data_IF_299173710932
#
_entry.id   IF_299173710932
#
_cell.length_a   1.000
_cell.length_b   1.000
_cell.length_c   1.000
_cell.angle_alpha   90.00
_cell.angle_beta   90.00
_cell.angle_gamma   90.00
#
_symmetry.space_group_name_H-M   'P 1'
#
loop_
_entity.id
_entity.type
_entity.pdbx_description
1 polymer ?
#
# COMPACT_ATOMS: atom_id res chain seq x y z
N UNK A 1 -27.43 -18.52 -52.50
CA UNK A 1 -28.58 -19.18 -52.20
C UNK A 1 -29.07 -18.44 -50.85
N UNK A 2 -29.76 -17.30 -50.66
CA UNK A 2 -31.00 -16.88 -50.47
C UNK A 2 -31.40 -17.45 -48.99
N UNK A 3 -32.23 -16.11 -48.36
CA UNK A 3 -32.96 -14.80 -48.26
C UNK A 3 -33.10 -14.47 -47.22
N UNK A 4 -32.53 -12.67 -46.72
CA UNK A 4 -33.46 -11.60 -46.83
C UNK A 4 -34.69 -11.73 -45.87
N UNK A 5 -34.64 -10.21 -45.06
CA UNK A 5 -35.65 -9.85 -44.16
C UNK A 5 -35.76 -9.67 -43.09
N UNK A 6 -36.10 -8.45 -42.36
CA UNK A 6 -36.21 -7.34 -41.88
C UNK A 6 -36.96 -6.49 -40.97
N UNK A 7 -36.57 -5.52 -41.22
CA UNK A 7 -36.72 -4.09 -39.79
C UNK A 7 -37.92 -4.28 -38.92
N UNK A 8 -37.86 -3.71 -37.83
CA UNK A 8 -38.57 -2.31 -37.21
C UNK A 8 -38.20 -1.52 -35.61
N UNK A 9 -38.43 -0.53 -36.25
CA UNK A 9 -38.43 0.39 -35.27
C UNK A 9 -39.63 0.61 -34.84
N UNK A 10 -40.15 1.36 -33.63
CA UNK A 10 -41.42 2.04 -33.32
C UNK A 10 -41.35 3.02 -32.36
N UNK A 11 -41.28 4.13 -32.18
CA UNK A 11 -41.70 5.06 -31.65
C UNK A 11 -43.09 5.14 -30.72
N UNK A 12 -43.38 5.47 -29.38
CA UNK A 12 -44.61 6.19 -29.29
C UNK A 12 -44.76 7.36 -28.33
N UNK A 13 -45.89 8.55 -29.38
CA UNK A 13 -45.72 9.24 -29.03
C UNK A 13 -47.53 9.93 -28.70
N UNK A 14 -47.70 10.47 -28.20
CA UNK A 14 -49.39 11.35 -28.23
C UNK A 14 -50.53 10.20 -26.89
N UNK A 15 -51.28 11.11 -26.40
CA UNK A 15 -51.94 12.61 -26.21
C UNK A 15 -51.99 13.06 -25.33
N UNK A 16 -52.96 14.06 -25.22
CA UNK A 16 -52.99 14.85 -24.10
C UNK A 16 -54.59 14.81 -23.63
N UNK A 17 -54.34 15.30 -22.27
CA UNK A 17 -55.56 15.76 -21.92
C UNK A 17 -55.53 16.94 -20.86
N UNK A 18 -56.35 17.46 -20.49
CA UNK A 18 -56.56 18.99 -19.47
C UNK A 18 -57.07 18.69 -17.69
N UNK A 19 -56.59 19.17 -17.07
CA UNK A 19 -57.31 19.39 -15.75
C UNK A 19 -57.04 20.82 -15.08
N UNK A 20 -58.08 21.60 -14.97
CA UNK A 20 -57.63 23.13 -14.64
C UNK A 20 -57.38 23.15 -13.30
N UNK A 21 -56.86 24.70 -12.47
CA UNK A 21 -57.55 25.38 -11.80
C UNK A 21 -56.54 26.39 -10.79
N UNK A 22 -56.62 27.22 -11.09
CA UNK A 22 -56.53 28.14 -9.81
C UNK A 22 -54.86 29.07 -9.06
N UNK A 23 -54.69 29.86 -9.74
CA UNK A 23 -53.70 31.24 -9.17
C UNK A 23 -54.41 32.07 -8.15
N UNK A 24 -54.15 32.55 -7.25
CA UNK A 24 -54.78 33.68 -6.70
C UNK A 24 -53.77 34.52 -7.37
N UNK A 25 -54.67 36.04 -8.08
CA UNK A 25 -53.48 37.06 -8.66
C UNK A 25 -53.86 37.72 -6.97
N UNK A 26 -52.72 38.95 -6.41
CA UNK A 26 -52.65 39.55 -5.48
C UNK A 26 -52.14 41.10 -6.52
N UNK A 27 -53.03 42.14 -6.09
CA UNK A 27 -53.34 43.52 -6.93
C UNK A 27 -52.39 44.26 -6.14
N UNK A 28 -51.40 45.00 -6.44
CA UNK A 28 -50.47 46.45 -6.04
C UNK A 28 -51.26 47.61 -5.77
N UNK A 29 -51.80 47.91 -5.20
CA UNK A 29 -52.09 49.33 -4.89
C UNK A 29 -50.69 50.52 -4.62
N UNK A 30 -50.55 51.32 -5.51
CA UNK A 30 -49.82 52.71 -5.40
C UNK A 30 -50.30 53.44 -4.78
N UNK A 31 -49.60 53.89 -3.76
CA UNK A 31 -49.82 55.47 -2.95
C UNK A 31 -48.74 55.98 -2.80
N UNK A 32 -48.66 57.37 -3.46
CA UNK A 32 -47.27 58.31 -3.57
C UNK A 32 -47.69 59.12 -1.95
N UNK A 33 -46.55 59.39 -1.13
CA UNK A 33 -46.17 60.21 -0.36
C UNK A 33 -44.99 60.49 -0.06
N UNK A 34 -44.52 61.80 0.13
CA UNK A 34 -43.45 63.28 -0.46
C UNK A 34 -42.09 62.58 0.15
N UNK A 35 -40.75 63.25 -0.44
CA UNK A 35 -39.50 63.22 -0.10
C UNK A 35 -39.72 64.43 1.23
N UNK A 36 -39.01 63.97 2.08
CA UNK A 36 -38.24 64.91 2.89
C UNK A 36 -36.70 64.19 3.13
N UNK A 37 -35.54 64.33 2.96
CA UNK A 37 -34.18 63.95 3.72
C UNK A 37 -33.60 64.84 4.85
N UNK A 38 -32.98 63.48 5.82
CA UNK A 38 -32.27 64.45 6.21
C UNK A 38 -30.92 63.70 5.94
N UNK A 39 -29.81 64.32 5.31
CA UNK A 39 -28.39 64.53 4.78
C UNK A 39 -27.49 63.39 5.86
N UNK A 40 -27.58 61.94 6.16
CA UNK A 40 -26.67 61.87 6.80
C UNK A 40 -25.16 61.92 6.21
N UNK A 41 -23.91 62.14 6.44
CA UNK A 41 -22.94 62.53 5.73
C UNK A 41 -22.29 60.88 5.47
N UNK A 42 -21.54 60.70 4.54
CA UNK A 42 -20.92 59.31 4.54
C UNK A 42 -19.85 59.89 5.01
N UNK A 43 -19.74 58.76 6.17
CA UNK A 43 -18.52 58.04 6.52
C UNK A 43 -17.84 57.57 5.74
N UNK A 44 -16.64 57.42 4.89
CA UNK A 44 -16.01 57.09 4.35
C UNK A 44 -15.12 55.32 4.70
N UNK A 45 -16.38 54.21 4.55
CA UNK A 45 -16.16 53.09 4.94
C UNK A 45 -14.66 52.78 4.08
N UNK A 46 -13.58 52.59 5.10
CA UNK A 46 -12.30 52.81 5.29
C UNK A 46 -12.16 50.65 4.37
N UNK A 47 -11.79 51.04 3.11
CA UNK A 47 -11.28 50.23 2.90
C UNK A 47 -11.21 48.07 3.42
N UNK A 48 -11.92 47.67 3.76
CA UNK A 48 -11.77 46.11 4.61
C UNK A 48 -11.15 45.64 3.72
N UNK A 49 -9.32 45.27 3.87
CA UNK A 49 -8.92 44.81 3.38
C UNK A 49 -9.33 43.06 3.70
N UNK A 50 -10.14 42.80 2.27
CA UNK A 50 -10.65 41.12 2.60
C UNK A 50 -9.29 40.30 2.92
N UNK A 51 -9.36 39.67 3.83
CA UNK A 51 -8.04 39.03 4.44
C UNK A 51 -8.24 37.77 4.13
N UNK A 52 -7.72 37.54 2.70
CA UNK A 52 -7.77 35.99 2.27
C UNK A 52 -7.34 35.16 3.14
N UNK A 53 -8.15 34.09 3.60
CA UNK A 53 -7.56 33.32 4.96
C UNK A 53 -6.83 32.32 3.96
N UNK A 54 -5.17 33.02 4.22
CA UNK A 54 -4.34 32.39 3.34
C UNK A 54 -4.34 30.83 3.99
N UNK A 55 -5.20 29.93 2.82
CA UNK A 55 -5.15 28.45 3.72
C UNK A 55 -3.28 27.61 3.56
N UNK A 56 -2.73 27.95 4.82
CA UNK A 56 -1.94 26.78 4.96
C UNK A 56 -1.98 25.48 4.80
N UNK A 57 -1.00 24.40 4.45
CA UNK A 57 -1.13 23.05 4.24
C UNK A 57 0.24 22.89 4.92
N UNK A 58 0.13 21.35 5.26
CA UNK A 58 1.18 21.07 5.82
C UNK A 58 2.59 20.80 4.36
N UNK A 59 3.26 20.92 4.86
CA UNK A 59 4.86 20.95 4.01
C UNK A 59 5.44 19.51 2.94
N UNK A 60 4.56 18.45 3.98
CA UNK A 60 4.68 17.26 3.28
C UNK A 60 3.51 16.81 2.24
N UNK A 61 2.35 17.47 2.32
CA UNK A 61 1.47 17.05 1.99
C UNK A 61 1.13 18.08 0.36
N UNK A 62 1.35 19.11 0.59
CA UNK A 62 2.21 20.24 -0.64
C UNK A 62 2.93 19.63 -1.40
N UNK A 63 4.03 18.56 -0.98
CA UNK A 63 5.34 18.14 -1.22
C UNK A 63 4.42 16.66 -2.39
N UNK A 64 3.57 16.06 -2.01
CA UNK A 64 2.79 14.98 -2.27
C UNK A 64 2.14 14.88 -3.28
N UNK A 65 1.22 16.15 -3.35
CA UNK A 65 0.43 16.58 -4.66
C UNK A 65 1.22 17.34 -5.72
N UNK A 66 2.30 18.14 -5.29
CA UNK A 66 3.26 18.46 -6.69
C UNK A 66 3.96 17.64 -6.97
N UNK A 67 4.77 16.62 -6.13
CA UNK A 67 5.97 15.78 -6.56
C UNK A 67 5.15 14.12 -6.56
N UNK A 68 4.52 14.00 -7.31
CA UNK A 68 3.06 12.74 -6.86
C UNK A 68 3.74 11.43 -7.51
N UNK A 69 5.46 11.80 -8.34
CA UNK A 69 6.53 10.58 -9.01
C UNK A 69 7.08 10.13 -7.25
N UNK A 70 7.29 10.76 -6.21
CA UNK A 70 8.02 10.71 -5.30
C UNK A 70 6.31 9.87 -4.06
N UNK A 71 7.41 8.81 -2.95
CA UNK A 71 6.76 8.64 -1.71
C UNK A 71 6.44 9.65 -0.87
N UNK A 72 5.39 9.48 0.21
CA UNK A 72 5.18 10.06 0.97
C UNK A 72 6.41 10.05 1.65
N UNK A 73 7.33 9.03 1.74
CA UNK A 73 8.27 8.61 2.81
C UNK A 73 9.65 9.08 2.40
N UNK A 74 9.81 9.10 1.66
CA UNK A 74 11.23 9.82 0.77
C UNK A 74 10.74 11.36 0.63
N UNK A 75 9.48 11.72 0.26
CA UNK A 75 9.21 13.47 0.60
C UNK A 75 9.26 13.65 2.59
N UNK A 76 9.05 12.98 2.98
CA UNK A 76 9.45 13.03 4.40
C UNK A 76 10.72 12.89 5.43
N UNK A 77 11.44 11.84 4.50
CA UNK A 77 12.60 11.82 4.54
C UNK A 77 13.64 13.19 4.22
N UNK A 78 13.16 13.51 3.22
CA UNK A 78 13.87 14.65 2.57
C UNK A 78 13.85 16.02 3.45
N UNK A 79 12.92 15.89 3.51
CA UNK A 79 12.48 17.12 4.74
C UNK A 79 13.12 17.18 5.79
N UNK A 80 13.20 16.10 6.84
CA UNK A 80 13.90 15.65 7.67
C UNK A 80 15.65 16.16 7.86
N UNK A 81 15.88 15.48 6.79
CA UNK A 81 16.99 15.97 5.72
C UNK A 81 17.62 17.06 5.54
N UNK A 82 17.22 18.15 5.48
CA UNK A 82 17.03 19.53 5.14
C UNK A 82 17.18 19.68 3.49
N UNK A 83 16.76 18.61 2.62
CA UNK A 83 16.64 18.70 0.96
C UNK A 83 15.53 19.50 0.37
N UNK A 84 14.55 19.75 1.49
CA UNK A 84 13.48 20.66 0.72
C UNK A 84 13.52 22.16 1.25
N UNK A 85 13.24 22.94 0.27
CA UNK A 85 13.11 24.77 0.08
C UNK A 85 12.10 24.68 -0.20
N UNK A 86 11.43 26.01 0.85
CA UNK A 86 10.18 27.08 0.53
C UNK A 86 10.57 28.24 1.18
N UNK A 87 10.34 28.66 -0.33
CA UNK A 87 11.01 30.06 -0.83
C UNK A 87 12.08 30.41 -0.85
N UNK A 88 13.35 29.84 -0.87
CA UNK A 88 14.64 29.45 -1.15
C UNK A 88 15.31 29.16 0.20
N UNK A 89 14.29 29.01 1.49
CA UNK A 89 15.07 28.62 2.65
C UNK A 89 14.95 27.02 3.23
N UNK A 90 15.26 26.57 3.50
CA UNK A 90 15.75 25.33 3.81
C UNK A 90 14.47 24.76 5.06
N UNK A 91 13.80 23.54 4.82
CA UNK A 91 12.57 23.70 5.84
C UNK A 91 13.07 22.10 6.04
N UNK A 92 13.02 21.76 7.18
CA UNK A 92 12.93 19.91 8.44
C UNK A 92 11.95 19.30 9.32
N UNK A 93 10.78 20.18 9.02
CA UNK A 93 10.17 19.90 9.62
C UNK A 93 8.10 19.64 8.21
N UNK A 94 8.13 18.22 8.23
CA UNK A 94 6.61 17.86 7.40
C UNK A 94 5.93 18.50 7.67
N UNK A 95 5.66 18.67 9.42
CA UNK A 95 4.06 19.56 9.80
C UNK A 95 3.96 20.76 9.34
N UNK A 96 5.44 21.69 8.78
CA UNK A 96 5.14 22.62 8.37
C UNK A 96 4.40 23.74 7.82
N UNK A 97 3.36 24.59 8.38
CA UNK A 97 2.47 25.66 7.45
C UNK A 97 2.92 26.22 6.32
N UNK A 98 3.02 25.63 4.93
CA UNK A 98 3.24 26.48 4.11
C UNK A 98 2.18 26.98 2.90
N UNK A 99 2.14 28.28 2.64
CA UNK A 99 1.22 28.81 1.61
C UNK A 99 1.13 28.14 0.45
N UNK A 100 -0.20 28.00 0.19
CA UNK A 100 -0.44 27.50 -1.35
C UNK A 100 0.47 27.91 -2.32
N UNK A 101 0.61 29.04 -2.85
CA UNK A 101 1.48 29.86 -3.57
C UNK A 101 3.26 29.80 -3.45
N UNK A 102 3.75 29.15 -1.98
CA UNK A 102 5.26 29.29 -1.37
C UNK A 102 5.18 28.56 -3.27
N UNK A 103 6.75 29.27 -3.55
CA UNK A 103 7.55 27.91 -4.18
C UNK A 103 8.38 26.84 -3.37
N UNK A 104 8.27 25.59 -3.85
CA UNK A 104 8.80 24.25 -2.88
C UNK A 104 9.75 23.79 -4.07
N UNK A 105 10.78 23.72 -3.87
CA UNK A 105 11.76 22.82 -4.11
C UNK A 105 12.80 21.40 -3.67
N UNK A 106 12.89 20.33 -4.31
CA UNK A 106 13.25 19.36 -3.82
C UNK A 106 14.86 19.00 -4.46
N UNK A 107 15.93 19.39 -3.66
CA UNK A 107 17.28 18.91 -3.87
C UNK A 107 17.70 17.96 -3.37
N UNK A 108 17.10 16.40 -4.04
CA UNK A 108 17.91 15.42 -3.65
C UNK A 108 17.67 14.16 -4.78
N UNK A 109 18.70 13.39 -4.29
CA UNK A 109 18.50 12.41 -5.52
C UNK A 109 17.47 11.44 -5.77
N UNK A 110 17.02 11.30 -6.86
CA UNK A 110 15.62 10.07 -7.03
C UNK A 110 16.12 8.63 -6.83
N UNK A 111 15.50 8.55 -6.18
CA UNK A 111 15.95 6.85 -5.30
C UNK A 111 15.37 6.26 -6.76
N UNK A 112 16.22 5.06 -6.65
CA UNK A 112 16.05 3.86 -7.27
C UNK A 112 14.34 3.36 -7.33
N UNK A 113 14.02 2.96 -6.10
CA UNK A 113 12.99 2.35 -5.50
C UNK A 113 11.71 3.33 -5.27
N UNK A 114 10.44 2.99 -4.85
CA UNK A 114 9.56 4.09 -4.04
C UNK A 114 9.86 3.71 -2.57
N UNK A 115 10.14 3.06 -1.88
CA UNK A 115 11.42 2.74 -0.77
C UNK A 115 12.20 1.68 -0.54
N UNK A 116 13.18 1.77 0.51
CA UNK A 116 14.02 1.23 0.78
C UNK A 116 14.16 -0.59 0.79
N UNK A 117 12.54 -0.64 0.67
CA UNK A 117 12.81 -2.17 0.80
C UNK A 117 12.98 -2.52 -0.31
N UNK A 118 12.80 -2.03 -1.37
CA UNK A 118 13.29 -2.83 -2.71
C UNK A 118 14.83 -2.86 -2.77
N UNK A 119 15.55 -2.16 -2.22
CA UNK A 119 17.20 -3.03 -2.34
C UNK A 119 17.34 -4.04 -1.33
N UNK A 120 16.15 -4.41 -0.35
CA UNK A 120 16.44 -5.90 0.26
C UNK A 120 16.21 -7.16 -0.87
N UNK A 121 15.61 -7.11 -1.66
CA UNK A 121 14.61 -7.80 -2.72
C UNK A 121 15.82 -7.92 -3.93
N UNK A 122 16.30 -6.57 -4.40
CA UNK A 122 17.51 -6.52 -4.98
C UNK A 122 19.00 -7.46 -4.87
N UNK A 123 19.06 -7.40 -3.38
CA UNK A 123 20.19 -7.97 -2.78
C UNK A 123 19.83 -9.21 -3.08
N UNK A 124 18.56 -9.61 -2.78
CA UNK A 124 18.09 -11.49 -2.94
C UNK A 124 18.52 -12.02 -4.42
N UNK A 125 18.09 -11.05 -5.59
CA UNK A 125 17.69 -11.27 -6.62
C UNK A 125 19.02 -11.39 -7.15
N UNK A 126 20.00 -10.31 -7.39
CA UNK A 126 21.53 -10.40 -7.11
C UNK A 126 22.07 -11.75 -6.92
N UNK A 127 22.19 -11.66 -5.40
CA UNK A 127 22.55 -12.89 -4.26
C UNK A 127 22.20 -14.32 -4.74
N UNK A 128 21.51 -14.56 -4.91
CA UNK A 128 20.28 -15.78 -4.63
C UNK A 128 20.10 -16.27 -6.46
N UNK A 129 20.91 -15.43 -7.63
CA UNK A 129 20.48 -15.52 -8.70
C UNK A 129 19.50 -16.04 -9.30
N UNK A 130 18.21 -15.27 -8.62
CA UNK A 130 17.00 -15.11 -9.21
C UNK A 130 16.17 -14.16 -9.94
N UNK A 131 15.85 -15.20 -11.42
CA UNK A 131 15.39 -14.55 -12.04
C UNK A 131 13.92 -14.14 -12.27
N UNK A 132 13.40 -12.81 -12.69
CA UNK A 132 12.08 -12.59 -12.33
C UNK A 132 11.62 -11.79 -13.74
N UNK A 133 12.54 -12.07 -14.94
CA UNK A 133 12.47 -11.94 -16.35
C UNK A 133 11.09 -12.23 -17.03
N UNK A 134 9.86 -11.72 -17.38
CA UNK A 134 8.90 -12.01 -17.72
C UNK A 134 7.82 -12.61 -17.06
N UNK A 135 8.04 -12.64 -15.34
CA UNK A 135 7.25 -13.41 -14.77
C UNK A 135 6.35 -12.96 -14.24
N UNK A 136 5.20 -13.23 -13.89
CA UNK A 136 4.46 -12.77 -12.94
C UNK A 136 4.31 -13.38 -11.38
N UNK A 137 4.34 -12.16 -10.80
CA UNK A 137 4.94 -12.14 -9.17
C UNK A 137 3.71 -12.02 -8.55
N UNK A 138 3.47 -12.38 -7.09
CA UNK A 138 2.84 -12.05 -6.38
C UNK A 138 3.19 -11.10 -5.25
N UNK A 139 3.71 -9.64 -4.62
CA UNK A 139 3.89 -9.33 -3.49
C UNK A 139 2.89 -9.08 -2.54
N UNK A 140 3.65 -9.70 -1.23
CA UNK A 140 2.27 -10.19 -0.14
C UNK A 140 2.84 -9.11 1.01
N UNK A 141 2.62 -8.05 0.98
CA UNK A 141 3.01 -7.09 2.01
C UNK A 141 3.24 -5.84 1.48
N UNK A 142 2.54 -5.57 0.33
CA UNK A 142 2.97 -4.07 -0.63
C UNK A 142 3.41 -3.19 0.03
N UNK A 143 2.70 -2.42 1.13
CA UNK A 143 2.85 -1.20 1.69
C UNK A 143 3.15 -0.17 0.69
N UNK A 144 4.05 0.26 0.98
CA UNK A 144 4.91 1.33 -0.06
C UNK A 144 5.14 1.21 -1.73
N UNK A 145 5.18 0.13 -2.31
CA UNK A 145 5.75 -1.18 -2.95
C UNK A 145 7.24 -1.02 -3.21
N UNK A 146 8.05 -1.37 -2.63
CA UNK A 146 9.19 -1.30 -2.29
C UNK A 146 9.70 -2.60 -3.41
N UNK A 147 9.09 -3.58 -2.81
CA UNK A 147 9.49 -4.77 -3.78
C UNK A 147 8.86 -5.53 -4.70
N UNK A 148 7.34 -4.22 -5.19
CA UNK A 148 6.60 -4.39 -6.34
C UNK A 148 7.73 -3.46 -7.45
N UNK A 149 8.28 -2.58 -6.74
CA UNK A 149 9.15 -1.51 -7.49
C UNK A 149 10.51 -2.14 -8.45
N UNK A 150 11.22 -3.07 -7.20
CA UNK A 150 12.19 -3.89 -7.71
C UNK A 150 11.89 -5.14 -8.85
N UNK A 151 10.62 -5.62 -8.72
CA UNK A 151 10.48 -6.38 -9.53
C UNK A 151 10.41 -6.36 -10.80
N UNK A 152 9.29 -4.96 -11.18
CA UNK A 152 8.49 -4.28 -12.32
C UNK A 152 10.22 -3.60 -12.95
N UNK A 153 11.01 -3.36 -12.25
CA UNK A 153 12.61 -3.08 -12.49
C UNK A 153 13.38 -4.15 -13.11
N UNK A 154 13.23 -5.57 -12.71
CA UNK A 154 13.88 -6.33 -13.29
C UNK A 154 13.12 -7.26 -13.93
N UNK A 155 12.32 -6.87 -14.43
CA UNK A 155 11.52 -7.38 -15.77
C UNK A 155 10.54 -7.68 -15.42
N UNK A 156 10.22 -8.20 -14.40
CA UNK A 156 8.08 -8.96 -14.29
C UNK A 156 7.58 -8.48 -14.90
N UNK A 157 6.77 -9.16 -15.89
CA UNK A 157 5.83 -8.89 -16.44
C UNK A 157 4.60 -8.34 -15.98
N UNK A 158 4.14 -8.48 -14.95
CA UNK A 158 2.86 -8.00 -14.10
C UNK A 158 3.29 -8.42 -12.36
N UNK A 159 2.70 -7.78 -11.60
CA UNK A 159 2.77 -7.90 -10.15
C UNK A 159 0.75 -8.19 -8.99
N UNK A 160 0.35 -8.54 -8.57
CA UNK A 160 -0.04 -8.81 -7.78
C UNK A 160 0.52 -8.31 -6.48
N UNK A 161 0.13 -7.49 -5.99
CA UNK A 161 0.19 -6.59 -4.83
C UNK A 161 -0.87 -6.50 -3.85
N UNK A 162 -0.59 -7.15 -2.36
CA UNK A 162 -1.70 -7.66 -1.30
C UNK A 162 -1.13 -6.93 -0.64
N UNK A 163 -2.12 -6.20 0.06
CA UNK A 163 -2.04 -5.29 1.96
C UNK A 163 -3.04 -5.63 2.47
N UNK A 164 -3.34 -5.42 3.61
CA UNK A 164 -3.87 -5.40 4.81
C UNK A 164 -4.38 -3.91 4.86
N UNK A 165 -3.10 -2.99 4.73
CA UNK A 165 -3.45 -1.35 4.61
C UNK A 165 -4.33 -0.76 3.91
N UNK A 166 -4.07 0.41 3.61
CA UNK A 166 -5.37 1.28 2.76
C UNK A 166 -4.58 2.75 2.35
N UNK A 167 -3.96 3.34 1.16
CA UNK A 167 -3.97 4.57 0.91
C UNK A 167 -2.02 4.90 1.75
N UNK A 168 -1.72 3.31 1.08
CA UNK A 168 0.14 3.57 1.70
C UNK A 168 1.03 3.16 0.27
N UNK A 169 0.12 2.87 -0.69
CA UNK A 169 1.19 2.20 -2.43
C UNK A 169 1.41 3.88 -2.69
N UNK A 170 2.54 3.73 -3.33
CA UNK A 170 3.05 4.97 -4.07
C UNK A 170 2.56 4.85 -5.37
N UNK A 171 2.40 6.38 -5.50
CA UNK A 171 1.51 6.81 -6.82
C UNK A 171 2.24 6.38 -8.16
N UNK A 172 3.68 6.12 -8.48
CA UNK A 172 4.38 5.27 -9.52
C UNK A 172 3.86 3.81 -9.47
N UNK A 173 3.52 3.13 -8.29
CA UNK A 173 3.12 1.82 -8.36
C UNK A 173 2.03 1.69 -8.53
N UNK A 174 0.98 2.47 -8.00
CA UNK A 174 -0.35 2.27 -8.29
C UNK A 174 -1.03 2.68 -9.93
N UNK A 175 -0.06 3.26 -10.57
CA UNK A 175 -0.35 4.09 -11.81
C UNK A 175 0.22 3.16 -13.19
N UNK A 176 0.95 1.80 -12.43
CA UNK A 176 1.81 1.20 -13.39
C UNK A 176 0.57 0.40 -13.82
N UNK A 177 0.75 -0.29 -15.17
CA UNK A 177 -0.14 -0.75 -15.94
C UNK A 177 -0.27 -2.28 -15.26
N UNK A 178 1.29 -2.43 -15.18
CA UNK A 178 1.66 -4.33 -15.23
C UNK A 178 1.53 -4.43 -13.09
N UNK A 179 0.86 -3.48 -12.57
CA UNK A 179 0.56 -3.84 -10.98
C UNK A 179 -1.55 -4.04 -10.88
N UNK A 180 -1.48 -4.89 -10.37
CA UNK A 180 -2.80 -5.07 -9.48
C UNK A 180 -2.68 -4.96 -8.35
N UNK A 181 -3.07 -4.13 -7.45
CA UNK A 181 -3.37 -3.40 -6.14
C UNK A 181 -4.29 -4.20 -5.36
N UNK A 182 -4.73 -4.75 -4.37
CA UNK A 182 -5.31 -5.60 -3.77
C UNK A 182 -5.34 -5.40 -2.14
N UNK A 183 -5.85 -3.64 -2.12
CA UNK A 183 -5.82 -3.35 -0.64
C UNK A 183 -6.85 -4.18 0.41
N UNK A 184 -6.72 -3.71 1.65
CA UNK A 184 -7.59 -3.77 2.61
C UNK A 184 -8.00 -5.56 2.56
N UNK A 185 -6.94 -6.55 2.29
CA UNK A 185 -7.29 -7.98 2.01
C UNK A 185 -5.77 -8.66 2.72
N UNK A 186 -6.29 -9.76 3.40
CA UNK A 186 -5.63 -10.23 4.40
C UNK A 186 -4.59 -11.20 3.60
N UNK A 187 -3.93 -11.98 3.14
CA UNK A 187 -3.05 -12.89 2.37
C UNK A 187 -3.66 -14.27 2.80
N UNK A 188 -3.60 -14.53 3.94
CA UNK A 188 -4.53 -15.98 4.41
C UNK A 188 -5.75 -16.19 3.69
N UNK A 189 -6.41 -15.27 3.09
CA UNK A 189 -8.08 -15.54 2.91
C UNK A 189 -8.03 -15.19 1.28
N UNK A 190 -6.91 -15.25 0.68
CA UNK A 190 -6.69 -15.18 -1.10
C UNK A 190 -6.59 -16.08 -1.20
N UNK A 191 -7.38 -16.77 -1.60
CA UNK A 191 -7.63 -18.13 -2.35
C UNK A 191 -7.67 -18.26 -3.49
N UNK A 192 -7.85 -17.03 -4.72
CA UNK A 192 -7.96 -17.01 -5.61
C UNK A 192 -7.25 -15.68 -6.41
N UNK A 193 -6.24 -16.14 -7.91
CA UNK A 193 -6.16 -14.76 -7.94
C UNK A 193 -6.45 -14.90 -9.72
N UNK A 194 -6.71 -13.78 -10.48
CA UNK A 194 -7.11 -14.09 -12.09
C UNK A 194 -6.04 -15.30 -12.80
N UNK A 195 -4.95 -15.49 -12.10
CA UNK A 195 -3.71 -16.05 -13.12
C UNK A 195 -2.65 -16.45 -12.17
N UNK A 196 -2.12 -18.14 -11.82
CA UNK A 196 -1.26 -18.10 -10.87
C UNK A 196 -0.03 -17.43 -11.47
N UNK A 197 0.67 -17.01 -10.14
CA UNK A 197 1.88 -16.78 -10.34
C UNK A 197 3.54 -17.30 -10.61
N UNK A 198 4.36 -17.28 -11.01
CA UNK A 198 5.74 -18.13 -11.30
C UNK A 198 6.70 -17.88 -9.78
N UNK A 199 6.56 -16.31 -9.48
CA UNK A 199 6.52 -16.03 -8.08
C UNK A 199 6.08 -15.36 -6.98
N UNK A 200 6.24 -15.87 -5.88
CA UNK A 200 6.09 -14.80 -4.88
C UNK A 200 7.05 -14.20 -3.64
N UNK A 201 6.78 -13.26 -3.09
CA UNK A 201 7.73 -12.37 -2.38
C UNK A 201 6.86 -12.17 -0.96
N UNK A 202 7.17 -12.59 0.14
CA UNK A 202 6.47 -12.78 1.54
C UNK A 202 7.23 -11.11 2.20
N UNK A 203 7.25 -10.06 2.27
CA UNK A 203 7.59 -9.22 3.14
C UNK A 203 6.26 -8.79 4.50
N UNK A 204 6.30 -9.64 5.42
CA UNK A 204 5.15 -9.64 6.22
C UNK A 204 5.68 -9.27 7.49
N UNK A 205 4.52 -8.33 8.36
CA UNK A 205 5.07 -7.96 9.72
C UNK A 205 3.66 -8.05 10.55
N UNK A 206 3.87 -8.45 12.21
CA UNK A 206 2.80 -9.03 12.73
C UNK A 206 2.51 -10.55 12.57
N UNK A 207 2.96 -11.62 11.97
CA UNK A 207 2.34 -12.64 11.57
C UNK A 207 3.57 -13.52 10.63
N UNK A 208 3.60 -14.61 10.84
CA UNK A 208 4.56 -16.23 11.04
C UNK A 208 4.39 -15.87 9.24
N UNK A 209 5.54 -16.07 8.58
CA UNK A 209 5.35 -17.01 7.50
C UNK A 209 4.68 -18.18 6.78
N UNK A 210 5.07 -18.73 8.28
CA UNK A 210 4.33 -20.30 7.91
C UNK A 210 2.66 -20.29 8.01
N UNK A 211 2.33 -19.77 8.76
CA UNK A 211 1.50 -19.33 8.65
C UNK A 211 -0.24 -18.98 7.19
N UNK A 212 0.82 -18.35 6.45
CA UNK A 212 0.50 -17.37 5.16
C UNK A 212 0.57 -18.51 4.21
N UNK A 213 1.63 -19.80 4.14
CA UNK A 213 1.76 -20.92 3.43
C UNK A 213 0.88 -20.98 2.46
N UNK A 214 -0.30 -21.52 3.05
CA UNK A 214 -1.38 -22.31 2.81
C UNK A 214 -2.17 -21.65 1.52
N UNK A 215 -2.20 -20.31 2.00
CA UNK A 215 -2.91 -18.94 1.03
C UNK A 215 -1.68 -18.85 -0.09
N UNK A 216 -1.01 -18.49 0.04
CA UNK A 216 0.52 -18.58 -1.54
C UNK A 216 0.45 -19.76 -1.63
N UNK A 217 0.59 -20.79 -1.93
CA UNK A 217 0.45 -22.19 -2.05
C UNK A 217 -0.96 -22.12 -3.39
N UNK A 218 -2.02 -21.64 -3.14
CA UNK A 218 -3.18 -21.70 -3.67
C UNK A 218 -3.25 -20.95 -5.11
N UNK A 219 -2.27 -19.98 -5.18
CA UNK A 219 -1.99 -18.92 -6.03
C UNK A 219 -1.09 -18.93 -6.46
N UNK A 220 -0.12 -20.33 -6.74
CA UNK A 220 1.04 -20.24 -6.98
C UNK A 220 1.20 -21.50 -8.60
N UNK A 221 1.85 -20.91 -9.13
CA UNK A 221 2.15 -22.73 -9.89
C UNK A 221 3.14 -23.28 -9.49
N UNK A 222 3.34 -24.74 -10.19
CA UNK A 222 4.17 -25.80 -9.34
C UNK A 222 5.12 -25.85 -9.15
N UNK A 223 5.69 -25.05 -10.54
CA UNK A 223 7.53 -24.60 -10.64
C UNK A 223 7.38 -23.51 -10.16
N UNK A 224 7.09 -22.49 -9.34
CA UNK A 224 7.29 -21.03 -8.90
C UNK A 224 8.39 -21.01 -7.40
N UNK A 225 8.52 -19.92 -7.62
CA UNK A 225 9.75 -19.73 -6.92
C UNK A 225 8.79 -18.36 -5.71
N UNK A 226 9.92 -18.44 -4.37
CA UNK A 226 9.57 -17.96 -3.06
C UNK A 226 10.74 -17.48 -2.28
N UNK A 227 10.36 -16.14 -2.30
CA UNK A 227 11.48 -15.42 -1.62
C UNK A 227 10.97 -14.48 -0.31
N UNK A 228 11.04 -14.63 0.56
CA UNK A 228 10.98 -14.26 1.99
C UNK A 228 11.63 -13.83 3.04
N UNK A 229 11.38 -12.69 3.12
CA UNK A 229 11.91 -11.62 3.86
C UNK A 229 11.68 -12.01 5.99
N UNK A 230 12.51 -12.92 6.47
CA UNK A 230 12.53 -13.51 7.67
C UNK A 230 12.82 -12.70 8.34
N UNK A 231 11.78 -12.20 9.73
CA UNK A 231 12.31 -10.85 10.11
C UNK A 231 11.82 -11.84 11.82
N UNK A 232 12.95 -12.37 12.79
CA UNK A 232 13.05 -12.81 14.01
C UNK A 232 12.00 -12.57 14.73
N UNK A 233 11.68 -10.93 14.81
CA UNK A 233 11.12 -10.59 15.79
C UNK A 233 9.41 -11.15 16.12
N UNK A 234 9.32 -11.64 14.40
CA UNK A 234 7.70 -12.44 14.65
C UNK A 234 7.43 -13.92 14.34
N UNK A 235 8.92 -14.31 14.59
CA UNK A 235 9.00 -15.67 14.41
C UNK A 235 9.43 -15.98 15.70
N UNK A 236 10.39 -15.69 16.15
CA UNK A 236 11.11 -16.12 17.44
C UNK A 236 9.65 -16.18 18.84
N UNK A 237 10.12 -16.84 20.19
CA UNK A 237 9.05 -16.87 20.85
C UNK A 237 9.08 -15.81 21.87
N UNK A 238 7.73 -14.93 22.34
CA UNK A 238 7.63 -13.79 23.14
C UNK A 238 8.72 -13.69 24.26
N UNK A 239 9.12 -15.14 24.50
CA UNK A 239 10.19 -14.48 26.00
C UNK A 239 11.67 -14.28 25.08
N UNK A 240 12.17 -14.34 23.92
CA UNK A 240 13.42 -14.52 23.14
C UNK A 240 13.91 -12.85 22.55
N UNK A 241 12.11 -12.53 22.46
CA UNK A 241 11.99 -11.14 22.12
C UNK A 241 12.16 -9.92 23.05
N UNK A 242 13.32 -9.24 22.83
CA UNK A 242 13.50 -8.20 24.00
C UNK A 242 13.48 -7.01 23.92
N UNK A 243 13.33 -5.57 24.79
CA UNK A 243 13.12 -4.44 24.80
C UNK A 243 13.25 -3.88 23.95
N UNK A 244 11.82 -3.21 23.28
CA UNK A 244 11.94 -2.18 21.94
C UNK A 244 12.05 -3.28 20.58
N UNK A 245 11.08 -4.87 21.19
CA UNK A 245 10.85 -5.20 20.25
C UNK A 245 11.93 -6.54 19.55
N UNK A 246 12.89 -6.14 20.02
CA UNK A 246 14.72 -6.54 19.07
C UNK A 246 14.69 -7.85 18.98
N UNK A 247 15.27 -8.54 18.38
CA UNK A 247 15.81 -10.22 18.62
C UNK A 247 17.49 -9.58 18.72
N UNK A 248 18.17 -9.87 19.81
CA UNK A 248 19.65 -9.57 19.53
C UNK A 248 20.35 -10.61 19.23
N UNK A 249 19.84 -12.10 20.37
CA UNK A 249 20.85 -13.41 20.28
C UNK A 249 20.81 -13.66 18.48
N UNK A 250 22.02 -13.90 18.83
CA UNK A 250 22.15 -14.85 17.25
C UNK A 250 21.95 -16.19 17.04
N UNK A 251 21.44 -16.96 18.67
CA UNK A 251 21.35 -18.21 18.52
C UNK A 251 19.64 -18.20 18.41
N UNK A 252 19.23 -17.06 19.17
CA UNK A 252 17.55 -17.09 17.83
C UNK A 252 17.39 -16.56 16.77
N UNK A 253 18.32 -16.03 15.89
CA UNK A 253 18.69 -15.19 14.68
C UNK A 253 18.53 -17.14 13.64
N UNK A 254 19.86 -18.30 14.44
CA UNK A 254 19.75 -19.60 14.23
C UNK A 254 19.00 -20.22 14.00
N UNK A 255 17.87 -20.24 15.12
CA UNK A 255 16.62 -21.17 15.85
C UNK A 255 15.76 -20.54 14.57
N UNK A 256 15.28 -19.42 14.64
CA UNK A 256 14.43 -18.93 13.49
C UNK A 256 14.69 -19.10 11.77
N UNK A 257 16.00 -18.68 11.50
CA UNK A 257 16.26 -19.35 10.47
C UNK A 257 16.02 -20.55 10.14
N UNK A 258 16.51 -21.65 10.50
CA UNK A 258 16.33 -23.05 10.91
C UNK A 258 14.33 -23.74 10.53
N UNK A 259 13.84 -22.63 11.64
CA UNK A 259 12.52 -23.18 11.63
C UNK A 259 11.73 -22.55 10.47
N UNK A 260 12.11 -21.53 9.86
CA UNK A 260 11.20 -20.76 8.76
C UNK A 260 11.61 -22.08 7.43
N UNK A 261 13.30 -21.97 7.45
CA UNK A 261 13.32 -22.89 6.23
C UNK A 261 12.92 -24.31 6.27
N UNK A 262 12.90 -25.11 7.37
CA UNK A 262 12.28 -26.61 7.40
C UNK A 262 10.68 -26.60 7.54
N UNK A 263 10.07 -25.29 7.76
CA UNK A 263 8.73 -25.31 7.97
C UNK A 263 8.46 -25.01 6.61
N UNK A 264 8.89 -24.53 5.92
CA UNK A 264 8.55 -23.90 4.82
C UNK A 264 8.78 -25.08 3.70
N UNK A 265 9.74 -25.81 4.26
CA UNK A 265 9.90 -27.16 3.30
C UNK A 265 9.02 -28.10 3.41
N UNK A 266 8.26 -28.15 4.67
CA UNK A 266 6.73 -29.07 4.35
C UNK A 266 5.91 -28.55 3.60
N UNK A 267 6.22 -27.52 3.68
CA UNK A 267 4.92 -26.97 2.04
C UNK A 267 5.39 -27.16 0.99
N UNK A 268 6.56 -28.31 0.46
CA UNK A 268 6.56 -28.79 -0.57
C UNK A 268 7.94 -28.10 -1.62
N UNK A 269 8.25 -27.12 -0.60
CA UNK A 269 9.99 -26.66 -1.36
C UNK A 269 11.39 -26.96 -0.76
N UNK A 270 12.05 -26.60 -1.82
CA UNK A 270 13.84 -26.57 -1.33
C UNK A 270 14.41 -25.46 -1.26
N UNK A 271 14.82 -25.04 -0.04
CA UNK A 271 15.54 -23.92 0.04
C UNK A 271 17.00 -24.06 -1.12
N UNK A 272 17.04 -22.77 -1.68
CA UNK A 272 18.16 -22.70 -2.35
C UNK A 272 18.74 -21.73 -2.09
N UNK A 273 18.97 -20.99 -0.59
CA UNK A 273 19.91 -20.34 0.02
C UNK A 273 19.26 -19.10 0.61
N UNK A 274 20.18 -18.58 1.20
CA UNK A 274 19.46 -17.55 2.38
C UNK A 274 20.69 -16.31 2.59
N UNK A 275 20.72 -15.10 2.59
CA UNK A 275 21.31 -14.14 2.97
C UNK A 275 21.00 -13.12 4.21
N UNK A 276 21.93 -12.41 4.75
CA UNK A 276 21.01 -11.51 5.17
C UNK A 276 20.70 -9.95 4.59
N UNK A 277 19.74 -9.70 5.37
CA UNK A 277 19.08 -8.43 4.75
C UNK A 277 20.09 -7.35 4.71
N UNK A 278 20.76 -6.32 3.55
CA UNK A 278 21.48 -5.62 3.47
C UNK A 278 21.19 -4.35 4.44
N UNK A 279 19.55 -4.16 4.36
CA UNK A 279 19.09 -3.43 6.13
C UNK A 279 18.32 -3.58 6.70
N UNK A 280 18.41 -3.19 8.01
CA UNK A 280 18.02 -3.50 9.02
C UNK A 280 16.62 -3.07 9.04
N UNK A 281 15.61 -3.77 9.81
CA UNK A 281 14.39 -3.24 9.78
C UNK A 281 14.04 -2.22 10.94
N UNK A 282 12.95 -1.52 10.63
CA UNK A 282 12.33 -0.03 11.39
C UNK A 282 13.23 -0.29 12.88
N UNK A 283 12.95 -1.00 13.65
CA UNK A 283 13.65 -0.95 14.89
C UNK A 283 14.82 -1.26 14.90
N UNK A 284 15.36 -1.73 13.72
CA UNK A 284 17.46 -2.09 14.08
C UNK A 284 17.16 -3.44 13.97
N UNK A 285 16.34 -4.45 14.05
CA UNK A 285 16.08 -6.02 13.67
C UNK A 285 16.71 -5.81 12.63
N UNK A 286 17.69 -7.34 12.82
CA UNK A 286 18.41 -8.19 11.60
C UNK A 286 17.46 -8.88 11.10
N UNK A 287 17.29 -9.00 9.79
CA UNK A 287 16.63 -9.65 8.93
C UNK A 287 16.76 -10.23 7.81
N UNK A 288 16.47 -11.88 7.19
CA UNK A 288 17.22 -12.30 6.51
C UNK A 288 16.26 -12.81 5.12
N UNK A 289 16.91 -12.75 4.02
CA UNK A 289 16.00 -12.92 3.08
C UNK A 289 16.32 -14.47 2.31
N UNK A 290 15.40 -15.67 2.47
CA UNK A 290 15.71 -17.22 1.58
C UNK A 290 14.77 -17.20 0.85
N UNK A 291 15.34 -17.75 -0.18
CA UNK A 291 14.87 -18.44 -1.46
C UNK A 291 14.57 -19.34 -1.83
N UNK A 292 13.37 -20.08 -2.55
CA UNK A 292 13.10 -21.58 -2.16
C UNK A 292 12.35 -21.44 -3.79
N UNK A 293 12.58 -23.18 -4.34
CA UNK A 293 11.97 -23.80 -5.54
C UNK A 293 10.70 -24.16 -4.90
N UNK A 294 9.33 -24.24 -5.36
CA UNK A 294 8.58 -25.25 -5.16
C UNK A 294 8.97 -26.66 -6.24
N UNK A 295 8.45 -27.59 -5.31
CA UNK A 295 8.86 -28.85 -6.01
C UNK A 295 7.57 -29.30 -6.07
N UNK A 296 7.28 -29.88 -7.88
CA UNK A 296 5.75 -30.29 -8.36
C UNK A 296 5.35 -31.72 -7.58
N UNK A 297 6.27 -32.27 -6.77
CA UNK A 297 5.98 -34.10 -6.07
C UNK A 297 5.62 -34.14 -5.04
N UNK A 298 5.31 -32.60 -4.38
CA UNK A 298 4.61 -33.25 -2.71
C UNK A 298 3.27 -32.76 -2.91
N UNK A 299 1.98 -32.52 -3.31
CA UNK A 299 0.63 -32.44 -2.49
C UNK A 299 1.13 -32.29 -0.89
N UNK A 300 0.47 -30.82 -0.36
CA UNK A 300 1.04 -31.06 1.00
C UNK A 300 0.13 -31.40 1.92
N UNK A 301 0.08 -32.97 2.49
CA UNK A 301 -0.01 -33.40 3.96
C UNK A 301 -1.47 -32.26 3.87
N UNK A 302 -2.76 -32.38 3.64
CA UNK A 302 -3.48 -31.48 4.33
C UNK A 302 -3.37 -31.35 5.77
N UNK A 303 -3.12 -32.43 6.43
CA UNK A 303 -2.98 -32.73 8.40
C UNK A 303 -1.70 -31.92 8.41
N UNK A 304 -0.66 -31.79 7.95
CA UNK A 304 0.72 -31.38 8.34
C UNK A 304 0.43 -29.64 8.16
N UNK A 305 -0.22 -29.31 7.81
CA UNK A 305 -0.63 -27.75 7.53
C UNK A 305 -1.45 -27.08 8.58
N UNK A 306 -2.55 -28.06 9.59
CA UNK A 306 -3.24 -27.91 10.40
C UNK A 306 -2.79 -28.15 11.73
N UNK A 307 -1.94 -29.20 11.73
CA UNK A 307 -1.07 -29.53 12.78
C UNK A 307 0.07 -27.94 13.11
N UNK A 308 0.57 -27.37 12.31
CA UNK A 308 1.20 -26.65 12.70
C UNK A 308 0.74 -25.55 13.10
N UNK A 309 -0.51 -25.04 12.46
CA UNK A 309 -0.84 -23.96 12.98
C UNK A 309 -2.03 -24.48 14.41
N UNK A 310 -2.12 -25.34 14.72
CA UNK A 310 -2.79 -25.81 15.92
C UNK A 310 -1.61 -25.84 16.96
N UNK A 311 -0.21 -26.11 17.01
CA UNK A 311 0.45 -25.83 18.10
C UNK A 311 0.80 -24.03 18.27
N UNK A 312 1.05 -23.54 16.97
CA UNK A 312 1.56 -22.31 17.35
C UNK A 312 0.02 -21.76 18.20
N UNK A 313 -0.89 -22.21 18.12
CA UNK A 313 -1.74 -21.01 18.88
C UNK A 313 -2.06 -21.84 20.86
N UNK A 314 -1.71 -22.81 20.83
CA UNK A 314 -1.33 -23.70 21.85
C UNK A 314 -0.73 -22.77 22.79
N UNK A 315 0.51 -22.25 22.22
CA UNK A 315 1.37 -21.29 23.56
C UNK A 315 0.53 -19.80 23.72
N UNK A 316 -0.66 -19.78 23.92
CA UNK A 316 -1.51 -18.43 24.21
C UNK A 316 -2.84 -18.70 25.13
N UNK A 317 -2.90 -20.56 25.66
CA UNK A 317 -4.10 -20.92 26.70
C UNK A 317 -3.55 -21.31 27.39
N UNK A 318 -2.60 -20.99 28.62
CA UNK A 318 -2.72 -21.15 30.01
C UNK A 318 -2.01 -20.35 30.90
N UNK A 319 -3.31 -19.54 31.49
CA UNK A 319 -2.90 -18.98 32.55
C UNK A 319 -4.48 -19.47 33.24
N UNK A 320 -4.39 -20.28 34.33
CA UNK A 320 -5.19 -20.04 35.25
C UNK A 320 -5.03 -19.44 36.65
N UNK A 321 -6.05 -18.69 36.63
CA UNK A 321 -5.81 -17.38 37.73
C UNK A 321 -5.53 -18.69 39.30
N UNK A 322 -4.13 -18.20 39.64
CA UNK A 322 -3.91 -18.79 41.19
C UNK A 322 -4.86 -18.31 42.25
N UNK A 323 -5.70 -19.04 43.65
CA UNK A 323 -6.13 -18.05 43.95
C UNK A 323 -5.55 -17.07 44.94
#
# INVERSE_FOLDING_TARGET
>A
MSRFLGASISSYTNDFTLFSSKFPMLYARWAKAPMHQPVRSFAASSSEKIKVQRKKRRLDEVCLERFQQYSRTFIQSWITQGKVFVDGKVVNKCGTPVSDKAVVEIKAEVPKYVCRAGHKLEAALEQLEIDVTGKVALDSGLSTGGFTDCLLQHGASFVYGVDVGYGQVADKIRRDERVKVIERTNLRYLLEIPQKVDLATLDLSFISILTVMPAVLSVMKDDATLVTLIKPQFEAHRSQVGGGGIVRDPLVHQEVLAKIINGVQDFGFECKGWIDSPLKGADGNKEFLASFSRTATKDPDPTAAKANVANLHRGTQSIQPAV
#
